data_IF_640995562900
#
_entry.id   IF_640995562900
#
_cell.length_a   1.000
_cell.length_b   1.000
_cell.length_c   1.000
_cell.angle_alpha   90.00
_cell.angle_beta   90.00
_cell.angle_gamma   90.00
#
_symmetry.space_group_name_H-M   'P 1'
#
loop_
_entity.id
_entity.type
_entity.pdbx_description
1 polymer ?
#
# COMPACT_ATOMS: atom_id res chain seq x y z
N UNK A 1 -7.10 -16.20 18.52
CA UNK A 1 -6.60 -16.00 17.12
C UNK A 1 -6.56 -17.01 15.85
N UNK A 2 -5.56 -17.89 16.28
CA UNK A 2 -5.58 -19.08 15.63
C UNK A 2 -6.92 -19.51 14.86
N UNK A 3 -7.91 -20.23 16.13
CA UNK A 3 -9.04 -20.67 15.25
C UNK A 3 -10.12 -19.55 14.70
N UNK A 4 -10.28 -18.27 14.47
CA UNK A 4 -10.43 -17.37 13.66
C UNK A 4 -9.89 -17.20 12.45
N UNK A 5 -8.30 -17.54 12.09
CA UNK A 5 -7.62 -17.15 10.83
C UNK A 5 -7.86 -18.81 10.01
N UNK A 6 -8.71 -19.84 9.96
CA UNK A 6 -8.59 -20.74 10.16
C UNK A 6 -9.91 -20.87 9.40
N UNK A 7 -10.99 -20.37 10.43
CA UNK A 7 -12.39 -19.87 10.01
C UNK A 7 -12.56 -19.17 8.75
N UNK A 8 -11.58 -17.94 8.58
CA UNK A 8 -11.67 -16.82 7.59
C UNK A 8 -10.68 -18.06 6.22
N UNK A 9 -9.66 -18.95 6.50
CA UNK A 9 -9.54 -18.92 5.20
C UNK A 9 -10.27 -20.21 4.36
N UNK A 10 -11.41 -21.11 5.61
CA UNK A 10 -12.50 -21.90 4.91
C UNK A 10 -13.50 -21.16 4.19
N UNK A 11 -13.78 -19.87 4.54
CA UNK A 11 -14.81 -19.04 4.07
C UNK A 11 -14.14 -18.53 2.68
N UNK A 12 -12.84 -18.18 2.30
CA UNK A 12 -12.42 -17.83 1.40
C UNK A 12 -12.08 -19.06 0.02
N UNK A 13 -12.35 -20.21 0.67
CA UNK A 13 -11.70 -21.50 -0.40
C UNK A 13 -12.89 -22.20 -0.65
N UNK A 14 -14.48 -21.66 -0.69
CA UNK A 14 -15.51 -21.83 -1.20
C UNK A 14 -15.64 -21.31 -2.71
N UNK A 15 -15.88 -21.37 -3.37
CA UNK A 15 -15.81 -20.68 -5.17
C UNK A 15 -17.10 -20.63 -5.63
N UNK A 16 -17.82 -20.80 -4.30
CA UNK A 16 -19.53 -20.36 -4.95
C UNK A 16 -19.45 -19.09 -4.07
N UNK A 17 -18.91 -18.23 -3.21
CA UNK A 17 -19.65 -16.74 -2.49
C UNK A 17 -20.50 -16.12 -3.41
N UNK A 18 -21.88 -15.95 -2.72
CA UNK A 18 -22.98 -15.42 -3.52
C UNK A 18 -22.82 -14.38 -3.21
N UNK A 19 -23.16 -12.76 -4.11
CA UNK A 19 -23.36 -11.25 -3.72
C UNK A 19 -23.39 -11.11 -2.03
N UNK A 20 -24.15 -11.35 -1.73
CA UNK A 20 -24.84 -11.23 -0.01
C UNK A 20 -23.96 -11.58 0.61
N UNK A 21 -22.83 -12.85 0.76
CA UNK A 21 -21.69 -13.87 1.36
C UNK A 21 -20.81 -12.24 1.31
N UNK A 22 -20.21 -11.75 0.08
CA UNK A 22 -19.13 -10.90 0.06
C UNK A 22 -19.55 -9.83 0.66
N UNK A 23 -20.72 -8.96 0.75
CA UNK A 23 -21.30 -7.87 1.13
C UNK A 23 -21.00 -8.35 3.00
N UNK A 24 -21.49 -9.24 3.14
CA UNK A 24 -21.01 -9.75 4.62
C UNK A 24 -19.48 -9.29 5.19
N UNK A 25 -19.20 -10.27 4.47
CA UNK A 25 -18.02 -10.62 5.05
C UNK A 25 -16.83 -9.51 4.87
N UNK A 26 -17.30 -8.01 3.59
CA UNK A 26 -16.72 -6.32 3.51
C UNK A 26 -16.86 -6.09 5.32
N UNK A 27 -18.04 -6.01 5.99
CA UNK A 27 -18.71 -5.21 6.72
C UNK A 27 -17.59 -6.47 7.85
N UNK A 28 -17.65 -7.60 7.77
CA UNK A 28 -16.75 -8.38 8.85
C UNK A 28 -15.55 -7.83 8.93
N UNK A 29 -14.75 -7.70 7.92
CA UNK A 29 -13.56 -7.34 8.26
C UNK A 29 -13.45 -5.57 8.25
N UNK A 30 -14.15 -4.56 7.81
CA UNK A 30 -14.42 -3.32 8.35
C UNK A 30 -14.92 -3.49 9.61
N UNK A 31 -15.13 -3.85 10.15
CA UNK A 31 -15.79 -4.46 11.92
C UNK A 31 -14.59 -5.01 12.64
N UNK A 32 -14.26 -5.56 12.06
CA UNK A 32 -12.61 -6.11 12.69
C UNK A 32 -11.60 -5.53 12.43
N UNK A 33 -11.37 -4.36 11.48
CA UNK A 33 -10.74 -3.73 11.40
C UNK A 33 -10.41 -2.43 12.26
N UNK A 34 -11.68 -1.71 12.39
CA UNK A 34 -12.00 -0.78 13.06
C UNK A 34 -11.91 -1.29 14.95
N UNK A 35 -12.22 -2.58 15.10
CA UNK A 35 -11.93 -2.87 16.33
C UNK A 35 -10.56 -3.14 17.06
N UNK A 36 -9.82 -3.58 16.14
CA UNK A 36 -8.96 -3.54 16.15
C UNK A 36 -8.15 -2.63 16.26
N UNK A 37 -8.08 -1.54 15.30
CA UNK A 37 -7.56 -0.06 15.74
C UNK A 37 -8.29 0.74 16.96
N UNK A 38 -9.29 0.26 17.25
CA UNK A 38 -9.76 1.22 18.56
C UNK A 38 -8.76 0.72 19.34
N UNK A 39 -8.72 -0.87 19.61
CA UNK A 39 -8.09 -1.52 20.73
C UNK A 39 -6.25 -0.98 20.63
N UNK A 40 -5.68 -0.72 19.71
CA UNK A 40 -4.37 -0.65 19.15
C UNK A 40 -4.24 1.24 20.02
N UNK A 41 -5.80 2.20 19.61
CA UNK A 41 -6.02 3.56 20.22
C UNK A 41 -5.99 3.29 22.15
N UNK A 42 -6.49 2.51 22.22
CA UNK A 42 -7.28 2.17 23.71
C UNK A 42 -5.40 1.71 24.56
N UNK A 43 -4.90 1.03 23.73
CA UNK A 43 -3.54 0.66 24.36
C UNK A 43 -2.82 1.84 24.21
N UNK A 44 -2.56 2.74 23.03
CA UNK A 44 -1.79 3.69 23.52
C UNK A 44 -2.24 4.91 24.48
N UNK A 45 -3.89 4.71 24.30
CA UNK A 45 -4.26 6.29 25.28
C UNK A 45 -3.81 5.88 27.10
N UNK A 46 -4.23 4.38 27.04
CA UNK A 46 -4.02 3.82 28.53
C UNK A 46 -2.48 3.42 29.19
N UNK A 47 -1.96 3.04 28.15
CA UNK A 47 -0.55 3.00 28.77
C UNK A 47 0.04 4.76 28.30
N UNK A 48 0.39 5.17 29.30
CA UNK A 48 1.29 6.71 29.29
C UNK A 48 2.30 6.89 28.45
N UNK A 49 2.05 7.51 27.40
CA UNK A 49 3.37 7.55 26.62
C UNK A 49 4.30 7.47 27.31
N UNK A 50 5.04 6.38 26.62
CA UNK A 50 6.66 6.58 26.72
C UNK A 50 6.98 7.67 26.56
N UNK A 51 7.66 8.32 27.16
CA UNK A 51 8.25 9.90 26.79
C UNK A 51 8.68 9.64 25.48
N UNK A 52 8.03 10.53 24.24
CA UNK A 52 8.88 10.52 22.99
C UNK A 52 9.76 10.98 22.88
N UNK A 53 10.80 9.32 22.94
CA UNK A 53 12.31 9.57 22.42
C UNK A 53 12.41 10.38 21.40
N UNK A 54 13.03 11.50 21.46
CA UNK A 54 13.02 11.91 20.07
C UNK A 54 13.19 11.53 19.26
N UNK A 55 12.64 11.17 18.19
CA UNK A 55 13.00 10.55 16.63
C UNK A 55 14.64 10.54 16.37
N UNK A 56 15.48 9.50 16.44
CA UNK A 56 16.81 9.93 15.53
C UNK A 56 16.36 10.52 14.34
N UNK A 57 17.61 11.69 14.17
CA UNK A 57 17.51 11.94 12.54
C UNK A 57 17.00 11.11 11.92
N UNK A 58 17.61 9.79 11.39
CA UNK A 58 17.32 9.14 11.18
C UNK A 58 15.73 8.44 10.60
N UNK A 59 15.16 8.17 12.17
CA UNK A 59 13.42 8.24 12.11
C UNK A 59 13.22 9.39 11.51
N UNK A 60 13.40 10.79 11.70
CA UNK A 60 12.99 11.73 10.90
C UNK A 60 12.98 11.87 9.67
N UNK A 61 14.09 11.06 8.67
CA UNK A 61 14.39 11.45 7.31
C UNK A 61 13.30 10.29 6.82
N UNK A 62 13.06 8.86 7.58
CA UNK A 62 12.35 8.36 6.81
C UNK A 62 10.91 8.72 7.51
N UNK A 63 10.42 9.23 8.31
CA UNK A 63 8.76 9.85 8.39
C UNK A 63 8.66 10.95 7.46
N UNK A 64 9.82 11.72 6.76
CA UNK A 64 9.46 12.92 5.67
C UNK A 64 9.02 11.87 4.33
N UNK A 65 10.19 10.92 4.48
CA UNK A 65 10.09 10.45 3.45
C UNK A 65 8.98 9.80 2.87
N UNK A 66 8.19 9.03 3.99
CA UNK A 66 6.53 8.49 4.02
C UNK A 66 6.02 9.30 3.48
N UNK A 67 5.87 10.41 4.48
CA UNK A 67 5.19 11.51 4.19
C UNK A 67 5.05 12.02 2.60
N UNK A 68 5.89 12.49 2.16
CA UNK A 68 6.38 12.85 0.61
C UNK A 68 6.15 11.59 -0.33
N UNK A 69 6.02 10.28 -0.10
CA UNK A 69 5.80 9.08 -1.03
C UNK A 69 4.23 9.11 -0.93
N UNK A 70 3.79 9.68 0.42
CA UNK A 70 2.01 9.83 0.47
C UNK A 70 1.54 10.91 -0.48
N UNK A 71 2.07 11.85 -1.02
CA UNK A 71 2.00 13.19 -1.55
C UNK A 71 2.10 12.55 -2.74
N UNK A 72 3.42 12.14 -3.37
CA UNK A 72 4.27 12.01 -5.14
C UNK A 72 3.92 11.16 -5.78
N UNK A 73 3.83 9.85 -5.04
CA UNK A 73 3.73 8.92 -5.32
C UNK A 73 2.90 8.59 -6.98
N UNK A 74 1.79 9.20 -7.21
CA UNK A 74 1.20 9.16 -8.73
C UNK A 74 2.16 9.79 -9.77
N UNK A 75 3.27 10.94 -9.32
CA UNK A 75 3.91 11.45 -10.21
C UNK A 75 5.17 11.27 -10.10
N UNK A 76 5.61 10.80 -9.31
CA UNK A 76 6.95 10.61 -8.82
C UNK A 76 7.49 8.96 -8.43
N UNK A 77 8.29 8.45 -9.00
CA UNK A 77 8.80 6.77 -8.98
C UNK A 77 10.33 6.79 -8.32
N UNK A 78 11.11 8.07 -8.64
CA UNK A 78 12.30 7.67 -8.89
C UNK A 78 12.93 7.97 -7.14
N UNK A 79 13.97 6.94 -6.79
CA UNK A 79 14.48 7.63 -5.25
C UNK A 79 15.32 8.82 -5.25
N UNK A 80 15.84 9.14 -6.52
CA UNK A 80 16.67 10.55 -6.50
C UNK A 80 15.78 11.91 -6.23
N UNK A 81 14.28 11.64 -6.71
CA UNK A 81 13.47 12.87 -5.92
C UNK A 81 13.47 12.83 -4.57
N UNK A 82 12.98 11.73 -4.25
CA UNK A 82 12.87 11.87 -3.02
C UNK A 82 14.14 12.09 -2.00
N UNK A 83 15.06 11.66 -2.34
CA UNK A 83 16.51 11.97 -2.02
C UNK A 83 16.53 13.39 -1.82
N UNK A 84 16.51 14.08 -3.04
CA UNK A 84 16.93 15.06 -3.39
C UNK A 84 15.87 16.61 -2.72
N UNK A 85 14.35 15.45 -2.34
CA UNK A 85 13.53 16.60 -1.20
C UNK A 85 13.99 16.88 0.05
N UNK A 86 15.04 15.51 0.36
CA UNK A 86 15.34 15.65 1.96
C UNK A 86 17.13 16.47 1.87
N UNK A 87 17.55 16.86 0.74
CA UNK A 87 19.14 17.65 0.63
C UNK A 87 19.90 16.47 0.64
N UNK A 88 20.01 15.22 0.61
CA UNK A 88 20.30 13.59 0.66
C UNK A 88 20.94 13.08 -0.67
N UNK A 89 22.34 12.81 -1.07
CA UNK A 89 23.17 11.69 -2.11
C UNK A 89 21.81 10.69 -2.26
N UNK A 90 21.09 10.11 -2.93
CA UNK A 90 20.71 9.01 -3.55
C UNK A 90 21.05 7.38 -2.60
N UNK A 91 22.39 7.52 -2.61
CA UNK A 91 23.45 6.15 -2.39
C UNK A 91 22.84 6.35 -0.48
N UNK A 92 23.36 7.88 0.22
CA UNK A 92 22.98 7.70 1.56
C UNK A 92 21.19 7.70 1.70
N UNK A 93 20.39 8.06 0.94
CA UNK A 93 19.35 8.30 1.06
C UNK A 93 18.43 6.62 0.68
N UNK A 94 19.37 5.85 0.26
CA UNK A 94 18.51 4.31 -0.15
C UNK A 94 19.12 3.45 1.51
N UNK A 95 20.44 3.79 1.43
CA UNK A 95 20.71 3.45 3.15
C UNK A 95 20.38 3.35 4.33
N UNK A 96 19.66 4.64 4.09
CA UNK A 96 19.19 5.21 5.63
C UNK A 96 17.78 4.53 5.64
N UNK A 97 16.80 4.46 4.80
CA UNK A 97 15.51 4.39 4.49
C UNK A 97 15.61 2.38 4.33
N UNK A 98 16.80 1.66 4.35
CA UNK A 98 16.39 0.51 4.58
C UNK A 98 16.75 0.15 5.81
N UNK A 99 17.97 0.86 6.24
CA UNK A 99 18.61 0.43 7.90
C UNK A 99 17.26 0.66 8.89
N UNK A 100 16.23 2.11 8.62
CA UNK A 100 15.28 1.84 9.52
C UNK A 100 14.54 1.28 8.94
N UNK A 101 14.07 1.23 8.39
CA UNK A 101 12.59 0.26 7.57
C UNK A 101 12.62 -0.90 6.82
N UNK A 102 13.85 -1.37 7.13
CA UNK A 102 14.13 -2.86 6.76
C UNK A 102 14.18 -3.49 5.06
N UNK A 103 13.22 -2.31 4.35
CA UNK A 103 13.21 -2.12 2.72
C UNK A 103 13.74 -1.05 2.32
N UNK A 104 14.23 -1.52 1.08
CA UNK A 104 14.95 -0.04 0.02
C UNK A 104 13.93 1.00 -0.17
N UNK A 105 14.70 2.03 -0.37
CA UNK A 105 13.29 3.42 -0.63
C UNK A 105 12.45 3.06 -1.83
N UNK A 106 13.19 2.40 -2.99
CA UNK A 106 12.32 1.68 -4.47
C UNK A 106 11.04 0.57 -3.98
N UNK A 107 11.81 -0.25 -3.01
CA UNK A 107 10.31 -1.38 -2.73
C UNK A 107 9.36 -0.62 -1.87
N UNK A 108 9.47 0.52 -1.05
CA UNK A 108 7.90 1.51 -0.61
C UNK A 108 7.44 2.17 -1.48
N UNK A 109 8.21 2.66 -2.58
CA UNK A 109 7.49 2.96 -3.99
C UNK A 109 6.62 2.56 -4.83
N UNK A 110 7.19 1.16 -4.90
CA UNK A 110 6.28 0.22 -6.22
C UNK A 110 5.68 0.05 -4.87
N UNK A 111 5.67 -0.96 -3.66
CA UNK A 111 3.89 -0.55 -2.82
C UNK A 111 3.14 0.04 -3.26
N UNK A 112 3.52 1.02 -2.98
CA UNK A 112 2.76 2.15 -2.70
C UNK A 112 1.86 2.26 -4.20
N UNK A 113 2.61 2.21 -4.99
CA UNK A 113 1.93 2.35 -6.28
C UNK A 113 1.22 1.59 -6.81
N UNK A 114 2.14 0.30 -6.54
CA UNK A 114 0.79 -1.11 -6.93
C UNK A 114 -0.26 -0.92 -6.00
N UNK A 115 -0.25 -0.72 -4.56
CA UNK A 115 -1.77 -1.02 -3.76
C UNK A 115 -2.66 0.18 -4.02
N UNK A 116 -2.40 1.29 -4.70
CA UNK A 116 -3.07 2.13 -5.12
C UNK A 116 -3.71 2.00 -6.52
N UNK A 117 -2.52 1.24 -7.43
CA UNK A 117 -3.05 0.99 -8.50
C UNK A 117 -4.08 -0.24 -8.37
N UNK A 118 -3.96 -1.01 -7.70
CA UNK A 118 -4.93 -2.50 -7.54
C UNK A 118 -6.68 -1.48 -6.88
N UNK A 119 -6.38 -0.89 -5.96
CA UNK A 119 -7.54 -0.17 -5.23
C UNK A 119 -8.34 0.47 -6.55
N UNK A 120 -7.46 1.47 -7.81
CA UNK A 120 -8.24 1.98 -8.79
C UNK A 120 -8.30 1.10 -9.86
N UNK A 121 -8.22 -0.20 -10.14
CA UNK A 121 -8.81 -1.22 -10.85
C UNK A 121 -9.61 -1.90 -10.45
N UNK A 122 -10.11 -1.83 -9.01
CA UNK A 122 -11.48 -2.29 -8.78
C UNK A 122 -12.35 -1.37 -8.95
N UNK A 123 -12.26 0.07 -9.31
CA UNK A 123 -13.22 0.90 -9.61
C UNK A 123 -13.66 0.45 -11.37
N UNK A 124 -14.97 0.15 -11.31
CA UNK A 124 -15.52 0.08 -12.78
C UNK A 124 -15.69 0.98 -13.70
N UNK A 125 -15.89 2.16 -13.23
CA UNK A 125 -15.90 3.81 -14.46
C UNK A 125 -14.46 4.48 -14.51
N UNK A 126 -13.40 3.88 -13.73
CA UNK A 126 -12.40 3.99 -14.53
C UNK A 126 -11.74 2.92 -15.31
N UNK A 127 -11.33 3.39 -16.68
CA UNK A 127 -10.36 2.77 -17.77
C UNK A 127 -8.40 2.76 -17.20
N UNK A 128 -7.99 1.34 -17.83
CA UNK A 128 -7.08 1.59 -17.83
C UNK A 128 -6.05 2.37 -17.88
N UNK A 129 -6.46 2.92 -19.59
CA UNK A 129 -6.06 4.15 -19.91
C UNK A 129 -5.88 5.43 -18.80
N UNK A 130 -6.80 6.01 -18.06
CA UNK A 130 -7.03 6.76 -17.04
C UNK A 130 -6.56 6.67 -15.86
N UNK A 131 -6.13 5.37 -15.63
CA UNK A 131 -5.39 4.72 -14.00
C UNK A 131 -3.83 5.23 -14.60
N UNK A 132 -2.99 4.81 -16.33
CA UNK A 132 -1.91 4.96 -16.05
C UNK A 132 -1.70 6.58 -16.41
N UNK A 133 -2.50 7.34 -16.80
CA UNK A 133 -2.45 9.05 -16.97
C UNK A 133 -2.62 9.13 -15.33
N UNK A 134 -3.49 8.78 -14.57
CA UNK A 134 -3.38 9.38 -13.41
C UNK A 134 -1.90 9.05 -12.34
N UNK A 135 -1.18 7.84 -12.42
CA UNK A 135 0.03 7.81 -12.22
C UNK A 135 1.25 8.30 -13.41
N UNK A 136 0.79 9.34 -14.16
CA UNK A 136 2.40 9.64 -14.98
C UNK A 136 2.86 8.84 -15.80
N UNK A 137 2.26 7.95 -15.83
CA UNK A 137 2.65 6.68 -17.18
C UNK A 137 2.75 7.59 -18.47
N UNK A 138 4.24 7.04 -18.93
CA UNK A 138 4.45 7.82 -20.54
C UNK A 138 2.40 7.19 -21.65
N UNK A 139 2.43 5.44 -21.37
CA UNK A 139 1.38 4.90 -22.02
C UNK A 139 0.61 3.98 -21.16
N UNK A 140 -0.27 3.65 -21.36
CA UNK A 140 -1.25 2.41 -20.74
C UNK A 140 -0.46 1.06 -20.73
N UNK A 141 0.51 1.26 -21.98
CA UNK A 141 1.14 0.40 -22.28
C UNK A 141 2.45 0.22 -21.10
N UNK A 142 3.40 0.97 -21.12
CA UNK A 142 4.03 1.27 -19.68
C UNK A 142 3.55 0.87 -18.56
N UNK A 143 2.33 1.84 -18.28
CA UNK A 143 1.74 1.11 -17.07
C UNK A 143 1.05 -0.35 -16.87
N UNK A 144 0.72 -0.93 -17.78
CA UNK A 144 0.57 -2.45 -18.25
C UNK A 144 2.10 -3.49 -17.87
N UNK A 145 3.25 -3.02 -18.42
CA UNK A 145 4.40 -3.88 -18.53
C UNK A 145 4.50 -3.50 -16.53
N UNK A 146 4.66 -2.54 -16.13
CA UNK A 146 5.26 -2.26 -14.80
C UNK A 146 4.10 -2.79 -13.87
N UNK A 147 2.89 -3.00 -13.93
CA UNK A 147 1.94 -3.39 -12.59
C UNK A 147 2.01 -5.50 -13.43
N UNK A 148 2.43 -5.75 -14.03
CA UNK A 148 2.55 -7.23 -14.94
C UNK A 148 3.75 -7.84 -14.50
N UNK A 149 4.79 -6.84 -14.09
CA UNK A 149 6.36 -7.13 -13.67
C UNK A 149 6.30 -7.18 -12.01
N UNK A 150 5.30 -6.29 -11.44
CA UNK A 150 5.36 -6.72 -9.67
C UNK A 150 4.48 -7.26 -9.32
N UNK A 151 2.94 -7.41 -10.04
CA UNK A 151 1.79 -8.62 -9.79
C UNK A 151 1.80 -9.54 -9.95
N UNK A 152 2.29 -9.67 -11.27
CA UNK A 152 2.79 -11.10 -12.03
C UNK A 152 1.82 -11.34 -13.26
N UNK A 153 0.29 -10.54 -13.24
CA UNK A 153 -0.56 -10.40 -13.87
C UNK A 153 -0.85 -8.96 -14.68
N UNK A 154 -1.70 -8.50 -16.21
CA UNK A 154 -2.01 -7.38 -16.07
C UNK A 154 -2.94 -6.93 -15.35
N UNK A 155 -3.13 -5.22 -16.07
CA UNK A 155 -4.03 -4.92 -15.23
C UNK A 155 -5.20 -5.38 -15.81
N UNK A 156 -5.76 -5.65 -16.80
CA UNK A 156 -6.98 -6.49 -17.56
C UNK A 156 -7.71 -7.50 -16.90
N UNK A 157 -6.08 -8.52 -16.67
CA UNK A 157 -6.73 -9.86 -16.29
C UNK A 157 -6.50 -9.71 -14.19
N UNK A 158 -6.34 -8.57 -13.82
CA UNK A 158 -6.35 -8.19 -12.41
C UNK A 158 -7.60 -8.04 -12.08
N UNK A 159 -8.38 -7.10 -12.91
CA UNK A 159 -9.73 -6.32 -13.03
C UNK A 159 -10.62 -7.75 -12.73
N UNK A 160 -10.27 -8.36 -14.35
CA UNK A 160 -11.41 -9.63 -14.17
C UNK A 160 -11.09 -10.55 -13.14
N UNK A 161 -10.26 -10.76 -12.54
CA UNK A 161 -10.23 -11.28 -11.43
C UNK A 161 -10.97 -11.13 -9.99
N UNK A 162 -10.90 -9.53 -9.84
CA UNK A 162 -11.74 -8.86 -8.96
C UNK A 162 -13.06 -8.88 -9.18
N UNK A 163 -13.84 -9.40 -9.98
CA UNK A 163 -15.00 -9.63 -10.21
C UNK A 163 -15.97 -8.67 -11.44
N UNK A 164 -14.77 -6.92 -12.10
CA UNK A 164 -15.56 -6.82 -12.77
C UNK A 164 -14.83 -6.89 -14.56
#
# INVERSE_FOLDING_TARGET
IHAYEERLRELYTTSSIDAGRRTVLRELYQSLGSSFFFEVIYIYLTNKPLDPKPLSNRDQVFQRFYNDLSRHYCEEREVTFYAALQHVSPRYFSSLVKEVSGRSASQWIVQKVIAEAKALLEMPDLSIKEIATRFNFPSQSFFGKYFKHYVGCSPKAYRRQSGY
#
